data_IF_788313788190
#
_entry.id   IF_788313788190
#
_cell.length_a   1.000
_cell.length_b   1.000
_cell.length_c   1.000
_cell.angle_alpha   90.00
_cell.angle_beta   90.00
_cell.angle_gamma   90.00
#
_symmetry.space_group_name_H-M   'P 1'
#
loop_
_entity.id
_entity.type
_entity.pdbx_description
1 polymer ?
#
# COMPACT_ATOMS: atom_id res chain seq x y z
N UNK A 1 -23.45 32.44 -32.73
CA UNK A 1 -23.43 30.68 -32.10
C UNK A 1 -22.04 30.45 -31.59
N UNK A 2 -21.06 30.76 -31.99
CA UNK A 2 -19.72 30.44 -31.63
C UNK A 2 -19.78 30.55 -30.04
N UNK A 3 -19.64 31.65 -29.24
CA UNK A 3 -19.69 31.77 -28.05
C UNK A 3 -20.69 30.83 -27.38
N UNK A 4 -21.72 30.13 -27.38
CA UNK A 4 -22.39 28.94 -27.12
C UNK A 4 -22.11 28.06 -26.88
N UNK A 5 -21.17 27.31 -27.79
CA UNK A 5 -20.12 26.22 -27.99
C UNK A 5 -19.07 26.25 -27.16
N UNK A 6 -18.65 27.52 -27.31
CA UNK A 6 -16.76 27.77 -26.55
C UNK A 6 -17.39 27.34 -24.74
N UNK A 7 -18.69 27.91 -24.12
CA UNK A 7 -18.47 27.88 -22.93
C UNK A 7 -19.14 26.77 -22.68
N UNK A 8 -19.89 26.00 -23.35
CA UNK A 8 -20.72 24.32 -23.13
C UNK A 8 -18.99 23.39 -23.00
N UNK A 9 -18.23 23.67 -24.08
CA UNK A 9 -16.92 22.52 -23.72
C UNK A 9 -16.06 23.10 -22.46
N UNK A 10 -16.18 24.67 -21.96
CA UNK A 10 -15.47 24.79 -20.71
C UNK A 10 -16.17 24.66 -20.01
N UNK A 11 -17.65 24.46 -19.57
CA UNK A 11 -18.07 24.05 -18.55
C UNK A 11 -18.07 22.19 -18.70
N UNK A 12 -18.51 21.97 -19.38
CA UNK A 12 -17.99 20.18 -19.49
C UNK A 12 -16.64 19.79 -19.10
N UNK A 13 -15.62 20.20 -19.92
CA UNK A 13 -14.01 20.08 -19.15
C UNK A 13 -14.22 20.15 -18.05
N UNK A 14 -14.29 21.60 -17.31
CA UNK A 14 -14.52 21.29 -16.35
C UNK A 14 -14.86 20.36 -14.93
N UNK A 15 -15.65 19.90 -15.01
CA UNK A 15 -16.70 18.89 -14.93
C UNK A 15 -15.72 17.40 -14.93
N UNK A 16 -15.57 17.41 -16.20
CA UNK A 16 -14.43 16.04 -16.49
C UNK A 16 -13.61 16.01 -15.67
N UNK A 17 -13.09 17.42 -15.14
CA UNK A 17 -11.65 17.48 -14.93
C UNK A 17 -12.05 17.13 -13.02
N UNK A 18 -13.08 17.92 -12.67
CA UNK A 18 -13.39 17.97 -11.53
C UNK A 18 -13.61 16.60 -11.00
N UNK A 19 -14.33 16.05 -11.68
CA UNK A 19 -14.90 14.31 -11.51
C UNK A 19 -13.52 13.79 -11.77
N UNK A 20 -12.54 13.41 -12.42
CA UNK A 20 -11.51 12.61 -12.57
C UNK A 20 -10.71 12.92 -11.10
N UNK A 21 -10.31 14.57 -10.94
CA UNK A 21 -9.60 14.19 -9.38
C UNK A 21 -10.01 13.88 -8.67
N UNK A 22 -11.39 14.39 -8.20
CA UNK A 22 -12.33 13.59 -7.04
C UNK A 22 -11.96 11.61 -6.74
N UNK A 23 -12.46 10.82 -8.60
CA UNK A 23 -12.57 9.80 -8.45
C UNK A 23 -10.82 9.41 -8.56
N UNK A 24 -9.87 9.99 -8.59
CA UNK A 24 -8.55 9.22 -8.44
C UNK A 24 -8.36 9.43 -6.92
N UNK A 25 -8.50 10.40 -6.45
CA UNK A 25 -8.70 10.45 -4.57
C UNK A 25 -9.33 8.97 -4.21
N UNK A 26 -10.63 8.86 -4.55
CA UNK A 26 -11.68 7.76 -4.01
C UNK A 26 -10.96 6.57 -4.24
N UNK A 27 -10.62 6.07 -5.77
CA UNK A 27 -9.60 5.08 -6.12
C UNK A 27 -8.39 4.89 -5.35
N UNK A 28 -7.88 5.62 -4.86
CA UNK A 28 -6.31 5.52 -4.35
C UNK A 28 -6.67 5.10 -2.74
N UNK A 29 -8.35 5.52 -2.11
CA UNK A 29 -8.54 4.79 -0.78
C UNK A 29 -9.06 3.67 -1.05
N UNK A 30 -9.13 3.13 -2.49
CA UNK A 30 -9.72 1.59 -2.35
C UNK A 30 -9.16 0.18 -2.07
N UNK A 31 -9.59 -0.09 -0.88
CA UNK A 31 -8.34 -1.26 -0.19
C UNK A 31 -7.82 -2.56 -0.99
N UNK A 32 -8.39 -2.58 -2.12
CA UNK A 32 -8.10 -3.56 -3.37
C UNK A 32 -7.03 -2.46 -4.22
N UNK A 33 -5.96 -2.61 -4.22
CA UNK A 33 -5.56 -1.94 -5.46
C UNK A 33 -5.70 -1.96 -6.88
N UNK A 34 -7.33 -1.81 -7.65
CA UNK A 34 -7.78 -1.90 -8.76
C UNK A 34 -6.62 -1.00 -9.89
N UNK A 35 -6.29 -2.09 -10.54
CA UNK A 35 -5.62 -1.36 -11.79
C UNK A 35 -3.84 -0.44 -11.17
N UNK A 36 -3.93 -0.47 -10.54
CA UNK A 36 -2.52 -0.33 -9.66
C UNK A 36 -1.64 -0.76 -10.74
N UNK A 37 -0.20 -0.02 -11.26
CA UNK A 37 0.88 -0.68 -11.66
C UNK A 37 2.38 -0.68 -11.09
N UNK A 38 2.50 -1.03 -9.88
CA UNK A 38 3.65 -1.40 -8.71
C UNK A 38 4.90 -1.37 -9.71
N UNK A 39 4.47 -2.55 -10.22
CA UNK A 39 5.61 -3.01 -10.82
C UNK A 39 6.26 -1.86 -11.70
N UNK A 40 5.59 -1.06 -12.37
CA UNK A 40 6.28 0.24 -13.14
C UNK A 40 7.05 1.18 -12.08
N UNK A 41 6.33 1.63 -10.85
CA UNK A 41 7.17 2.74 -10.28
C UNK A 41 8.16 2.17 -9.43
N UNK A 42 8.44 0.30 -8.95
CA UNK A 42 9.40 -0.38 -8.64
C UNK A 42 10.65 0.14 -9.86
N UNK A 43 10.92 -0.34 -10.79
CA UNK A 43 11.45 0.14 -12.29
C UNK A 43 11.95 1.46 -11.65
N UNK A 44 10.88 2.44 -11.76
CA UNK A 44 11.47 3.37 -11.96
C UNK A 44 11.94 4.28 -10.65
N UNK A 45 12.07 3.56 -9.31
CA UNK A 45 12.90 3.93 -8.01
C UNK A 45 14.07 3.54 -8.19
N UNK A 46 14.22 2.09 -8.80
CA UNK A 46 15.63 1.46 -9.14
C UNK A 46 16.58 2.40 -10.45
N UNK A 47 15.89 2.76 -11.34
CA UNK A 47 16.56 3.33 -12.54
C UNK A 47 16.98 4.98 -11.85
N UNK A 48 16.17 5.35 -11.31
CA UNK A 48 16.15 7.08 -10.65
C UNK A 48 16.13 7.89 -9.48
N UNK A 49 16.73 6.27 -8.52
CA UNK A 49 17.17 6.25 -7.46
C UNK A 49 16.60 7.47 -6.07
N UNK A 50 14.61 7.45 -6.12
CA UNK A 50 14.34 7.94 -5.21
C UNK A 50 13.87 8.33 -3.82
N UNK A 51 14.84 6.85 -3.43
CA UNK A 51 13.75 6.69 -2.21
C UNK A 51 15.04 7.01 -0.83
N UNK A 52 16.35 7.56 -1.27
CA UNK A 52 16.76 7.95 0.12
C UNK A 52 16.49 8.79 1.20
N UNK A 53 15.36 9.75 1.01
CA UNK A 53 15.10 10.76 1.77
C UNK A 53 14.46 10.58 2.85
N UNK A 54 13.34 10.22 3.00
CA UNK A 54 12.48 9.85 3.68
C UNK A 54 12.58 8.92 5.04
N UNK A 55 13.84 7.99 4.55
CA UNK A 55 14.24 6.71 6.08
C UNK A 55 15.18 7.26 6.15
N UNK A 56 15.15 7.50 7.60
CA UNK A 56 16.47 7.88 8.12
C UNK A 56 16.56 6.59 9.14
N UNK A 57 16.85 5.74 9.40
CA UNK A 57 17.06 4.20 10.25
C UNK A 57 18.01 4.75 11.95
N UNK A 58 18.39 6.03 11.91
CA UNK A 58 19.52 6.40 13.10
C UNK A 58 18.51 6.47 14.39
N UNK A 59 17.02 6.45 14.15
CA UNK A 59 16.42 6.58 15.61
C UNK A 59 15.44 5.41 15.68
N UNK A 60 15.93 4.34 14.87
CA UNK A 60 15.42 3.08 15.05
C UNK A 60 16.53 1.63 15.07
N UNK A 61 16.30 1.13 16.44
CA UNK A 61 17.00 -0.42 16.78
C UNK A 61 16.44 -1.51 16.21
N UNK A 62 16.75 -2.27 15.17
CA UNK A 62 16.20 -3.38 14.92
C UNK A 62 17.01 -4.81 15.69
N UNK A 63 16.36 -5.43 16.76
CA UNK A 63 16.52 -6.55 17.37
C UNK A 63 16.24 -7.64 17.08
N UNK A 64 16.71 -8.89 16.63
CA UNK A 64 16.58 -10.16 15.89
C UNK A 64 16.36 -11.15 17.09
N UNK A 65 14.81 -11.87 16.54
CA UNK A 65 14.70 -12.84 17.22
C UNK A 65 13.96 -14.22 16.77
N UNK A 66 15.04 -14.11 15.62
CA UNK A 66 15.48 -15.44 14.42
C UNK A 66 15.63 -16.61 15.06
N UNK A 67 16.75 -16.84 15.77
CA UNK A 67 17.21 -17.67 16.10
C UNK A 67 16.95 -17.92 17.87
N UNK A 68 15.98 -16.83 18.51
CA UNK A 68 15.63 -17.16 19.67
C UNK A 68 14.26 -17.70 19.92
N UNK A 69 14.79 -19.04 19.92
CA UNK A 69 13.30 -20.07 19.73
C UNK A 69 13.23 -20.99 20.81
N UNK A 70 12.38 -21.11 21.75
CA UNK A 70 11.45 -22.35 22.34
C UNK A 70 10.60 -23.37 21.74
N UNK A 71 10.47 -24.67 22.57
CA UNK A 71 10.36 -25.91 22.04
C UNK A 71 8.69 -25.91 23.21
N UNK A 72 7.34 -25.51 22.32
CA UNK A 72 6.27 -26.01 23.82
C UNK A 72 5.27 -26.72 23.31
N UNK A 73 4.24 -27.52 24.22
CA UNK A 73 3.81 -28.47 23.96
C UNK A 73 2.38 -28.40 23.69
N UNK A 74 1.96 -28.70 22.30
CA UNK A 74 0.60 -28.20 21.71
C UNK A 74 -0.55 -28.89 22.74
N UNK A 75 -1.38 -28.88 22.85
CA UNK A 75 -2.97 -29.45 23.15
C UNK A 75 -3.49 -29.67 21.90
N UNK A 76 -4.52 -30.53 22.16
CA UNK A 76 -5.88 -30.38 21.19
C UNK A 76 -6.74 -29.46 22.22
N UNK A 77 -8.50 -29.88 21.32
CA UNK A 77 -9.65 -29.00 22.45
C UNK A 77 -9.79 -30.21 23.52
N UNK A 78 -9.33 -31.13 23.61
CA UNK A 78 -9.36 -32.00 25.30
C UNK A 78 -8.67 -32.07 26.12
N UNK A 79 -7.46 -31.26 25.90
CA UNK A 79 -6.49 -31.04 26.55
C UNK A 79 -5.06 -32.56 26.47
N UNK A 80 -5.03 -33.02 25.61
CA UNK A 80 -4.35 -34.03 25.43
C UNK A 80 -3.28 -33.53 24.31
N UNK A 81 -2.32 -33.80 24.82
CA UNK A 81 -0.76 -33.39 23.77
C UNK A 81 -0.86 -34.00 22.50
N UNK A 82 -0.75 -33.16 21.24
CA UNK A 82 -0.58 -33.86 19.94
C UNK A 82 0.64 -33.38 19.28
N UNK A 83 1.35 -32.95 20.13
CA UNK A 83 3.05 -32.53 19.62
C UNK A 83 3.55 -30.79 20.31
N UNK A 84 5.22 -31.12 19.78
CA UNK A 84 5.53 -29.73 20.42
C UNK A 84 5.67 -28.68 18.98
N UNK A 85 5.90 -27.80 19.32
CA UNK A 85 5.38 -26.61 18.10
C UNK A 85 6.56 -25.41 18.79
N UNK A 86 7.73 -25.15 17.43
CA UNK A 86 8.44 -23.85 17.93
C UNK A 86 7.71 -22.40 18.01
N UNK A 87 7.93 -22.06 19.12
CA UNK A 87 7.78 -20.47 19.14
C UNK A 87 8.73 -19.71 19.50
N UNK A 88 8.62 -18.62 19.14
CA UNK A 88 9.80 -17.65 19.82
C UNK A 88 9.85 -17.42 21.46
N UNK A 89 11.47 -17.42 21.94
CA UNK A 89 11.25 -17.83 23.37
C UNK A 89 11.05 -16.68 24.54
N UNK A 90 9.96 -17.02 24.86
CA UNK A 90 9.05 -15.90 25.94
C UNK A 90 9.67 -15.33 26.92
N UNK A 91 11.09 -15.99 27.63
CA UNK A 91 11.77 -16.00 28.28
C UNK A 91 13.00 -14.66 27.83
N UNK A 92 12.96 -14.84 26.76
CA UNK A 92 14.45 -13.67 25.91
C UNK A 92 13.35 -12.48 25.64
N UNK A 93 12.69 -12.47 25.53
CA UNK A 93 11.31 -11.26 25.39
C UNK A 93 10.96 -10.71 26.71
N UNK A 94 10.90 -11.57 27.73
CA UNK A 94 10.46 -11.18 29.48
C UNK A 94 12.18 -10.70 29.75
N UNK A 95 13.43 -11.26 29.49
CA UNK A 95 14.33 -10.73 29.97
C UNK A 95 14.51 -8.87 29.41
N UNK A 96 14.31 -8.95 27.52
CA UNK A 96 14.57 -7.97 27.07
C UNK A 96 13.62 -6.82 27.59
N UNK A 97 12.48 -7.05 27.57
CA UNK A 97 11.50 -6.04 28.12
C UNK A 97 11.70 -5.60 29.67
N UNK A 98 12.13 -6.45 30.38
CA UNK A 98 12.60 -5.99 31.77
C UNK A 98 14.05 -5.06 31.30
N UNK A 99 15.09 -5.02 30.99
CA UNK A 99 15.90 -4.38 30.60
C UNK A 99 15.55 -3.11 29.84
N UNK A 100 14.77 -2.86 28.73
CA UNK A 100 14.08 -1.46 28.21
C UNK A 100 13.05 -1.34 29.14
N UNK A 101 12.40 -1.43 30.05
CA UNK A 101 11.75 -0.77 31.13
C UNK A 101 11.87 0.50 31.32
N UNK A 102 13.19 1.28 31.56
CA UNK A 102 13.96 1.94 32.23
C UNK A 102 14.54 2.94 31.33
N UNK A 103 14.80 2.27 29.82
CA UNK A 103 15.62 2.78 29.47
C UNK A 103 15.75 4.17 28.22
N UNK A 104 14.70 4.75 28.43
CA UNK A 104 13.77 5.79 27.82
C UNK A 104 13.80 5.40 26.53
N UNK A 105 13.39 4.07 25.79
CA UNK A 105 12.94 4.04 24.31
C UNK A 105 11.62 4.73 24.18
N UNK A 106 11.49 5.20 22.59
CA UNK A 106 10.25 6.10 21.99
C UNK A 106 9.25 5.02 22.04
N UNK A 107 9.59 4.00 21.28
CA UNK A 107 8.16 2.93 21.31
C UNK A 107 9.00 1.63 20.72
N UNK A 108 8.10 0.64 21.35
CA UNK A 108 8.63 -1.00 21.12
C UNK A 108 7.73 -1.51 20.09
N UNK A 109 8.14 -1.64 18.97
CA UNK A 109 7.42 -2.70 18.14
C UNK A 109 7.75 -4.30 18.21
N UNK A 110 7.01 -5.33 19.36
CA UNK A 110 7.17 -6.63 19.01
C UNK A 110 6.56 -7.31 18.43
N UNK A 111 7.19 -7.44 16.87
CA UNK A 111 6.56 -8.42 16.09
C UNK A 111 6.67 -10.37 16.48
N UNK A 112 6.28 -10.32 17.79
CA UNK A 112 5.52 -11.61 18.03
C UNK A 112 4.32 -11.89 18.07
N UNK A 113 3.66 -12.96 17.94
CA UNK A 113 2.06 -13.61 16.99
C UNK A 113 2.05 -14.09 19.13
N UNK A 114 1.17 -14.25 19.57
CA UNK A 114 1.10 -14.63 21.24
C UNK A 114 -0.75 -15.26 21.46
N UNK A 115 -1.11 -16.37 20.17
CA UNK A 115 -2.28 -17.31 19.73
C UNK A 115 -2.91 -18.21 20.71
N UNK A 116 -4.08 -18.00 20.93
CA UNK A 116 -4.18 -19.51 21.90
C UNK A 116 -4.37 -20.47 21.66
N UNK A 117 -3.64 -21.49 22.34
CA UNK A 117 -3.12 -22.39 22.59
C UNK A 117 -1.80 -22.79 22.43
N UNK A 118 -0.76 -21.37 22.27
CA UNK A 118 0.61 -21.62 21.97
C UNK A 118 1.09 -21.16 24.01
N UNK A 119 1.15 -22.12 24.35
CA UNK A 119 1.50 -21.75 26.11
C UNK A 119 2.63 -22.17 26.28
N UNK A 120 3.56 -20.97 27.24
CA UNK A 120 4.75 -21.38 27.72
C UNK A 120 4.50 -20.90 29.04
N UNK A 121 5.84 -21.58 29.64
CA UNK A 121 5.92 -21.39 31.31
C UNK A 121 5.98 -19.45 31.66
N UNK A 122 6.47 -19.14 30.74
CA UNK A 122 7.02 -17.73 31.16
C UNK A 122 5.99 -16.98 30.65
N UNK A 123 5.03 -17.45 30.21
CA UNK A 123 3.32 -16.53 29.25
C UNK A 123 2.88 -15.38 30.57
N UNK A 124 3.16 -15.67 32.00
CA UNK A 124 2.39 -15.01 33.06
C UNK A 124 3.07 -14.03 33.48
N UNK A 125 4.42 -14.04 33.22
CA UNK A 125 5.07 -12.88 34.25
C UNK A 125 5.35 -12.01 33.02
N UNK A 126 5.47 -12.86 31.23
CA UNK A 126 5.85 -11.95 30.37
C UNK A 126 4.53 -11.07 30.30
N UNK A 127 3.33 -11.47 30.13
CA UNK A 127 1.99 -10.60 30.37
C UNK A 127 2.08 -9.55 30.90
N UNK A 128 2.44 -9.90 32.60
CA UNK A 128 2.73 -8.85 33.02
C UNK A 128 3.25 -7.40 32.95
N UNK A 129 4.23 -8.21 32.24
CA UNK A 129 5.40 -7.34 31.86
C UNK A 129 5.03 -6.10 30.36
N UNK A 130 4.35 -7.09 29.61
CA UNK A 130 4.25 -6.55 28.49
C UNK A 130 2.84 -5.27 29.01
N UNK A 131 1.81 -5.64 29.39
CA UNK A 131 1.03 -4.51 30.28
C UNK A 131 1.70 -3.38 31.11
N UNK A 132 2.83 -3.55 31.46
CA UNK A 132 3.46 -2.45 32.28
C UNK A 132 4.17 -1.75 30.99
N UNK A 133 4.50 -1.77 29.95
CA UNK A 133 5.20 -1.28 29.14
C UNK A 133 4.17 -0.39 27.94
N UNK A 134 4.26 1.35 28.62
CA UNK A 134 2.76 1.88 28.24
C UNK A 134 3.47 2.13 26.64
N UNK A 135 4.26 2.24 25.76
CA UNK A 135 4.81 2.43 24.45
C UNK A 135 5.20 1.38 23.47
N UNK A 136 4.37 0.28 23.60
CA UNK A 136 4.31 -0.98 23.07
C UNK A 136 2.93 -1.24 22.09
N UNK A 137 3.93 -1.88 20.99
CA UNK A 137 2.77 -2.46 19.99
C UNK A 137 3.27 -3.94 19.90
N UNK A 138 1.80 -4.13 19.70
CA UNK A 138 1.96 -5.94 19.13
C UNK A 138 1.35 -5.99 18.02
N UNK A 139 1.33 -7.24 17.46
CA UNK A 139 1.05 -7.85 16.26
C UNK A 139 -0.19 -8.23 16.28
N UNK A 140 -1.22 -7.82 15.10
CA UNK A 140 -2.61 -8.53 15.54
C UNK A 140 -2.68 -8.87 14.20
N UNK A 141 -3.81 -10.04 13.57
CA UNK A 141 -4.03 -10.14 12.22
C UNK A 141 -5.61 -9.66 12.12
N UNK A 142 -6.09 -10.14 10.45
CA UNK A 142 -7.48 -9.28 10.39
C UNK A 142 -8.31 -10.83 10.18
N UNK A 143 -9.17 -10.78 11.41
CA UNK A 143 -9.95 -12.13 11.69
C UNK A 143 -9.72 -13.25 11.26
N UNK A 144 -9.88 -14.42 11.98
CA UNK A 144 -9.70 -15.94 11.83
C UNK A 144 -9.47 -16.48 13.33
N UNK A 145 -9.68 -18.08 13.63
CA UNK A 145 -9.63 -18.72 14.90
C UNK A 145 -8.19 -18.55 15.46
N UNK A 146 -7.35 -18.37 14.38
CA UNK A 146 -6.12 -18.42 15.14
C UNK A 146 -5.68 -16.78 15.03
N UNK A 147 -6.66 -15.78 15.21
CA UNK A 147 -6.35 -14.24 16.04
C UNK A 147 -7.22 -14.08 17.18
N UNK A 148 -7.61 -15.41 17.94
CA UNK A 148 -7.16 -15.30 19.27
C UNK A 148 -6.55 -14.88 19.99
N UNK A 149 -5.93 -13.96 20.91
CA UNK A 149 -5.03 -13.93 21.59
C UNK A 149 -4.89 -14.65 22.92
N UNK A 150 -4.06 -15.03 23.66
CA UNK A 150 -4.21 -15.76 24.80
C UNK A 150 -4.53 -14.64 25.90
N UNK A 151 -4.13 -13.53 26.33
CA UNK A 151 -4.64 -12.66 27.04
C UNK A 151 -5.36 -11.13 26.38
N UNK A 152 -6.32 -11.28 26.40
CA UNK A 152 -7.49 -10.35 26.18
C UNK A 152 -7.03 -9.03 26.52
N UNK A 153 -6.78 -8.74 27.06
CA UNK A 153 -6.49 -7.18 28.40
C UNK A 153 -5.21 -6.36 27.64
N UNK A 154 -4.23 -7.44 26.74
CA UNK A 154 -3.55 -6.83 25.69
C UNK A 154 -3.60 -5.85 24.24
N UNK A 155 -5.21 -6.13 24.26
CA UNK A 155 -5.98 -5.90 23.21
C UNK A 155 -5.59 -4.07 23.04
N UNK A 156 -5.57 -3.65 23.69
CA UNK A 156 -4.83 -2.21 23.79
C UNK A 156 -3.71 -1.85 22.95
N UNK A 157 -2.68 -2.65 23.15
CA UNK A 157 -1.94 -2.38 22.44
C UNK A 157 -2.02 -3.29 21.03
N UNK A 158 -2.76 -4.18 20.90
CA UNK A 158 -2.44 -4.46 19.30
C UNK A 158 -2.55 -3.81 18.33
N UNK A 159 -2.28 -4.14 17.17
CA UNK A 159 -2.77 -3.51 15.47
C UNK A 159 -2.19 -3.87 14.21
N UNK A 160 -2.76 -3.71 13.36
CA UNK A 160 -2.78 -4.89 12.53
C UNK A 160 -1.18 -4.90 12.01
N UNK A 161 -0.74 -6.13 11.47
CA UNK A 161 0.74 -6.14 10.85
C UNK A 161 0.48 -6.70 9.40
N UNK A 162 -0.96 -6.73 8.71
CA UNK A 162 -1.80 -7.10 7.56
C UNK A 162 -1.01 -6.10 6.57
N UNK A 163 -0.49 -6.49 5.61
CA UNK A 163 -0.62 -5.46 4.70
C UNK A 163 -0.90 -6.16 3.16
N UNK A 164 -1.41 -5.37 2.45
CA UNK A 164 -2.19 -5.49 1.16
C UNK A 164 -0.86 -5.94 -0.60
N UNK A 165 -0.70 -7.39 -0.49
CA UNK A 165 -0.12 -8.14 -1.58
C UNK A 165 -0.85 -7.74 -2.53
N UNK A 166 -0.85 -7.56 -3.92
CA UNK A 166 -1.55 -8.15 -5.43
C UNK A 166 -1.39 -9.68 -5.73
N UNK A 167 -1.80 -9.77 -6.61
CA UNK A 167 -1.37 -11.48 -7.66
C UNK A 167 -0.01 -11.60 -7.74
N UNK A 168 0.62 -10.26 -8.16
CA UNK A 168 1.74 -10.41 -9.20
C UNK A 168 2.77 -9.52 -8.49
N UNK A 169 2.52 -8.87 -7.59
CA UNK A 169 4.02 -8.34 -6.67
C UNK A 169 3.64 -8.68 -4.87
N UNK A 170 4.25 -8.22 -4.43
CA UNK A 170 4.45 -8.99 -3.14
C UNK A 170 3.86 -7.19 -2.30
N UNK A 171 4.63 -6.98 -0.91
CA UNK A 171 4.51 -5.82 -0.46
C UNK A 171 4.63 -4.98 -1.30
N UNK A 172 3.65 -3.52 -0.91
CA UNK A 172 4.06 -2.19 -2.40
C UNK A 172 2.65 -1.73 -1.54
N UNK A 173 1.81 -1.45 -1.11
CA UNK A 173 0.95 -0.48 -0.41
C UNK A 173 0.54 -1.17 0.69
N UNK A 174 0.52 0.24 1.82
CA UNK A 174 0.21 -0.38 3.35
C UNK A 174 -1.35 0.20 3.08
N UNK A 175 -2.00 -0.47 3.97
CA UNK A 175 -3.13 0.46 4.32
C UNK A 175 -3.53 0.69 5.98
N UNK A 176 -3.71 1.79 6.51
CA UNK A 176 -3.13 2.49 7.93
C UNK A 176 -4.33 2.60 8.58
N UNK A 177 -5.48 2.64 7.99
CA UNK A 177 -6.74 1.92 9.04
C UNK A 177 -7.51 1.14 8.32
N UNK A 178 -7.69 -0.28 8.82
CA UNK A 178 -8.23 -1.29 7.94
C UNK A 178 -9.20 -1.67 9.29
N UNK A 179 -10.56 -1.76 8.77
CA UNK A 179 -11.88 -2.29 9.60
C UNK A 179 -12.21 -1.50 10.69
N UNK A 180 -11.26 0.10 10.99
CA UNK A 180 -11.07 1.15 12.10
C UNK A 180 -10.61 0.60 13.20
N UNK A 181 -9.26 -0.58 12.51
CA UNK A 181 -8.59 -1.14 13.67
C UNK A 181 -6.82 -0.11 13.04
N UNK A 182 -5.99 0.01 13.75
CA UNK A 182 -4.95 0.50 13.45
C UNK A 182 -4.28 -0.47 12.95
N UNK A 183 -3.09 0.15 11.89
CA UNK A 183 -2.37 -0.76 11.57
C UNK A 183 -1.12 -0.41 12.53
N UNK A 184 -0.30 -1.46 12.61
CA UNK A 184 0.98 -0.97 13.50
C UNK A 184 1.85 0.12 13.29
N UNK A 185 1.93 0.75 11.84
CA UNK A 185 2.21 2.00 11.45
C UNK A 185 1.91 2.94 11.91
N UNK A 186 0.51 3.13 11.79
CA UNK A 186 -0.96 3.89 12.24
C UNK A 186 -0.44 3.94 13.68
N UNK A 187 -0.34 2.76 14.61
CA UNK A 187 0.02 2.52 16.20
C UNK A 187 1.13 3.76 16.77
N UNK A 188 2.15 3.44 15.36
CA UNK A 188 3.75 4.39 15.89
C UNK A 188 3.38 5.68 15.57
N UNK A 189 2.66 6.00 14.86
CA UNK A 189 2.78 7.14 14.94
C UNK A 189 1.60 7.81 15.56
N UNK A 190 0.84 7.37 16.38
CA UNK A 190 -0.42 7.81 17.15
C UNK A 190 0.45 7.63 18.42
N UNK A 191 1.10 6.84 18.85
CA UNK A 191 2.11 6.88 20.03
C UNK A 191 3.11 7.76 20.44
N UNK A 192 3.99 8.18 18.78
CA UNK A 192 4.68 8.86 19.23
C UNK A 192 4.52 10.37 18.25
N UNK A 193 3.52 10.43 17.83
CA UNK A 193 3.41 12.26 17.08
C UNK A 193 1.75 12.39 17.79
N UNK A 194 1.31 11.69 18.76
CA UNK A 194 0.15 12.10 19.05
C UNK A 194 -1.06 12.03 18.11
N UNK A 195 -1.20 11.75 17.02
CA UNK A 195 -1.82 12.56 15.73
C UNK A 195 -2.50 10.36 14.76
N UNK A 196 -3.33 10.71 14.24
CA UNK A 196 -4.30 9.34 13.92
C UNK A 196 -5.18 10.11 12.39
N UNK A 197 -4.89 8.59 11.63
CA UNK A 197 -6.23 9.05 10.57
C UNK A 197 -7.65 8.44 11.21
N UNK A 198 -8.46 9.44 10.72
CA UNK A 198 -9.89 8.67 10.72
C UNK A 198 -10.48 8.91 9.44
N UNK A 199 -11.71 7.66 9.11
CA UNK A 199 -12.63 7.95 8.07
C UNK A 199 -13.67 8.34 8.28
N UNK A 200 -13.92 9.44 7.30
CA UNK A 200 -14.81 10.51 7.30
C UNK A 200 -15.98 10.09 5.94
N UNK A 201 -16.89 10.86 6.24
CA UNK A 201 -18.19 10.82 4.69
C UNK A 201 -17.43 10.88 3.40
N UNK A 202 -16.31 11.71 3.84
CA UNK A 202 -15.73 12.27 1.93
C UNK A 202 -14.50 11.42 2.09
N UNK A 203 -13.75 10.33 2.35
CA UNK A 203 -12.81 9.58 2.66
C UNK A 203 -12.01 9.43 3.79
N UNK A 204 -10.96 9.86 3.69
CA UNK A 204 -9.79 9.91 5.25
C UNK A 204 -9.00 11.24 5.92
N UNK A 205 -9.11 11.49 6.84
CA UNK A 205 -8.65 12.60 7.25
C UNK A 205 -7.22 12.36 8.58
N UNK A 206 -6.57 13.16 8.13
CA UNK A 206 -5.36 13.17 9.05
C UNK A 206 -5.86 14.16 10.03
N UNK A 207 -6.04 13.65 11.26
CA UNK A 207 -6.37 14.68 12.53
C UNK A 207 -7.96 15.09 12.32
N UNK A 208 -8.15 17.09 12.95
CA UNK A 208 -9.94 17.11 12.60
C UNK A 208 -10.02 17.26 11.39
N UNK A 209 -9.18 17.70 10.23
CA UNK A 209 -9.77 18.62 8.96
C UNK A 209 -9.05 18.34 7.46
N UNK A 210 -7.47 17.44 7.23
CA UNK A 210 -6.68 17.46 6.33
C UNK A 210 -6.74 16.37 5.76
N UNK A 211 -7.45 15.98 4.79
CA UNK A 211 -7.47 15.03 3.81
C UNK A 211 -6.17 14.31 3.65
N UNK A 212 -6.25 13.24 3.81
CA UNK A 212 -4.98 11.87 3.64
C UNK A 212 -5.65 11.07 2.84
N UNK A 213 -4.52 9.68 2.41
CA UNK A 213 -4.43 9.06 1.92
C UNK A 213 -4.36 8.14 3.00
N UNK A 214 -5.46 6.87 3.17
CA UNK A 214 -5.57 5.55 3.70
C UNK A 214 -4.77 4.60 3.09
N UNK A 215 -4.22 4.53 1.96
CA UNK A 215 -3.46 3.01 1.11
C UNK A 215 -2.47 4.45 0.13
N UNK A 216 -1.72 3.57 0.86
CA UNK A 216 -0.13 4.74 -0.14
C UNK A 216 1.10 3.54 -0.36
N UNK A 217 1.37 3.80 -1.75
CA UNK A 217 2.48 3.16 -2.24
C UNK A 217 3.64 3.48 -1.30
N UNK A 218 4.16 2.32 -0.43
CA UNK A 218 5.44 2.91 -0.09
C UNK A 218 6.91 2.22 -0.54
N UNK A 219 7.40 2.86 -1.09
CA UNK A 219 8.59 3.31 -1.60
C UNK A 219 9.49 2.31 -0.38
N UNK A 220 10.58 1.70 -1.24
CA UNK A 220 11.45 0.71 -0.36
C UNK A 220 12.84 1.48 -0.98
N UNK A 221 13.73 1.82 0.03
CA UNK A 221 15.55 2.05 -0.26
C UNK A 221 15.71 0.77 -0.71
N UNK A 222 16.39 0.73 -1.74
CA UNK A 222 16.75 -0.65 -2.05
C UNK A 222 18.28 -1.43 -1.04
N UNK A 223 18.55 -0.69 -0.24
CA UNK A 223 19.40 -1.49 1.15
C UNK A 223 18.88 -1.77 2.02
N UNK A 224 17.56 -2.44 2.10
CA UNK A 224 16.73 -2.88 2.50
C UNK A 224 16.10 -4.50 2.04
N UNK A 225 16.91 -4.33 0.92
CA UNK A 225 16.30 -5.95 0.24
C UNK A 225 18.01 -6.81 1.25
N UNK A 226 17.58 -7.92 1.79
CA UNK A 226 18.24 -9.15 1.94
C UNK A 226 18.90 -9.85 0.89
N UNK A 227 19.88 -9.36 0.42
CA UNK A 227 20.45 -10.23 -0.59
C UNK A 227 20.56 -11.88 -0.32
N UNK A 228 19.98 -12.37 -0.86
CA UNK A 228 19.89 -14.19 -0.30
C UNK A 228 20.63 -15.05 -0.92
N UNK A 229 21.21 -14.46 -2.12
CA UNK A 229 21.69 -15.14 -3.06
C UNK A 229 23.16 -14.74 -3.24
N UNK A 230 24.22 -15.34 -3.01
CA UNK A 230 25.49 -15.45 -3.24
C UNK A 230 26.71 -13.94 -2.48
N UNK A 231 27.12 -14.67 -1.30
CA UNK A 231 28.61 -14.01 -1.26
C UNK A 231 29.41 -13.83 -2.33
N UNK A 232 29.39 -12.80 -3.29
CA UNK A 232 30.18 -12.38 -3.93
C UNK A 232 31.60 -12.01 -3.18
N UNK A 233 32.70 -13.01 -2.80
CA UNK A 233 33.74 -11.60 -2.07
C UNK A 233 34.04 -10.88 -2.64
N UNK A 234 33.92 -10.68 -4.38
CA UNK A 234 34.49 -9.87 -5.02
C UNK A 234 33.80 -8.57 -5.03
N UNK A 235 32.51 -8.28 -4.37
CA UNK A 235 31.94 -7.31 -4.88
C UNK A 235 30.80 -6.70 -3.24
N UNK A 236 32.05 -6.28 -2.59
CA UNK A 236 31.44 -5.47 -0.85
C UNK A 236 30.57 -4.46 -1.13
N UNK A 237 29.90 -4.38 -2.18
CA UNK A 237 29.34 -2.95 -2.35
C UNK A 237 27.97 -3.34 -1.94
N UNK A 238 27.14 -4.16 -1.45
CA UNK A 238 26.16 -4.33 -1.10
C UNK A 238 26.33 -5.01 1.09
N UNK A 239 26.40 -3.84 1.39
CA UNK A 239 26.89 -3.79 2.99
C UNK A 239 25.45 -4.53 3.53
N UNK A 240 25.52 -6.01 3.73
CA UNK A 240 24.42 -6.63 4.34
C UNK A 240 24.15 -5.97 5.66
N UNK A 241 22.84 -5.31 5.95
CA UNK A 241 22.11 -5.18 7.45
C UNK A 241 22.13 -6.51 8.09
N UNK A 242 22.95 -6.98 9.28
CA UNK A 242 23.20 -7.34 10.40
C UNK A 242 22.09 -6.97 11.12
N UNK A 243 20.88 -7.53 11.70
CA UNK A 243 20.48 -7.11 12.59
C UNK A 243 20.84 -8.14 14.20
N UNK A 244 21.18 -7.20 15.22
CA UNK A 244 21.72 -7.82 16.99
C UNK A 244 20.59 -8.96 16.63
N UNK A 245 21.22 -10.08 17.42
CA UNK A 245 20.49 -11.22 17.67
C UNK A 245 20.31 -10.68 19.42
N UNK A 246 19.04 -10.91 19.99
CA UNK A 246 18.53 -10.53 21.41
C UNK A 246 19.07 -11.32 22.15
N UNK A 247 19.13 -12.70 22.34
CA UNK A 247 19.70 -13.82 22.77
C UNK A 247 21.05 -13.63 23.43
N UNK A 248 21.73 -14.11 22.29
CA UNK A 248 23.28 -13.94 22.26
C UNK A 248 24.26 -13.24 21.90
N UNK A 249 23.66 -11.77 21.86
CA UNK A 249 24.61 -10.23 21.44
C UNK A 249 23.94 -9.56 22.45
N UNK A 250 22.62 -9.35 22.85
CA UNK A 250 22.31 -8.53 23.58
C UNK A 250 21.91 -8.87 24.88
N UNK A 251 21.46 -9.85 25.08
CA UNK A 251 20.83 -10.76 27.01
C UNK A 251 22.01 -11.56 26.78
N UNK A 252 23.05 -11.47 26.69
CA UNK A 252 24.10 -12.74 26.85
C UNK A 252 24.90 -12.53 28.68
N UNK A 253 24.66 -13.68 29.03
CA UNK A 253 25.11 -13.64 30.37
C UNK A 253 26.25 -13.21 30.65
N UNK A 254 27.07 -13.70 30.05
CA UNK A 254 28.96 -13.59 30.42
C UNK A 254 29.26 -12.44 29.68
N UNK A 255 28.64 -11.35 28.85
CA UNK A 255 28.49 -9.85 28.45
C UNK A 255 27.65 -9.32 28.73
N UNK A 256 26.67 -9.50 29.93
CA UNK A 256 25.94 -8.74 30.16
C UNK A 256 26.49 -7.07 30.05
N UNK A 257 25.30 -6.51 28.82
CA UNK A 257 25.84 -4.79 28.14
C UNK A 257 25.92 -4.01 29.93
N UNK A 258 26.73 -3.31 29.79
CA UNK A 258 27.09 -1.76 30.36
C UNK A 258 25.84 -1.56 30.36
N UNK A 259 25.17 -0.70 31.86
CA UNK A 259 23.85 0.30 31.47
C UNK A 259 24.24 1.16 30.20
N UNK A 260 25.32 2.06 30.34
CA UNK A 260 25.47 2.80 29.08
C UNK A 260 25.18 2.45 27.48
N UNK A 261 25.54 0.87 27.33
CA UNK A 261 25.43 0.47 26.20
C UNK A 261 24.01 0.42 25.79
N UNK A 262 23.12 -0.15 26.61
CA UNK A 262 22.01 -0.33 26.72
C UNK A 262 20.55 0.81 26.52
N UNK A 263 21.64 1.92 27.42
CA UNK A 263 20.74 3.06 27.45
C UNK A 263 21.31 3.80 25.83
N UNK A 264 22.30 3.55 25.09
CA UNK A 264 22.71 4.04 23.86
C UNK A 264 21.74 3.42 22.85
N UNK A 265 21.61 2.13 22.93
CA UNK A 265 20.73 1.16 22.03
C UNK A 265 19.74 1.18 21.45
N UNK A 266 18.99 1.95 23.21
CA UNK A 266 17.21 1.92 23.19
C UNK A 266 17.16 3.19 23.53
N UNK A 267 17.94 4.15 23.91
CA UNK A 267 17.11 5.91 24.77
C UNK A 267 16.64 6.46 23.34
N UNK A 268 15.68 6.94 22.99
CA UNK A 268 14.70 7.95 22.27
C UNK A 268 14.91 6.98 21.15
N UNK A 269 14.61 5.70 20.88
CA UNK A 269 14.89 4.98 19.57
C UNK A 269 13.55 4.36 19.40
N UNK A 270 13.06 4.09 18.40
CA UNK A 270 11.72 3.13 18.01
C UNK A 270 12.54 1.96 17.98
N UNK A 271 12.36 0.88 19.32
CA UNK A 271 13.12 -0.34 19.22
C UNK A 271 11.88 -1.62 18.21
N UNK A 272 12.04 -2.22 17.47
CA UNK A 272 11.91 -3.57 16.74
C UNK A 272 12.31 -4.46 16.75
N UNK A 273 11.85 -5.29 17.56
CA UNK A 273 11.97 -6.91 17.85
C UNK A 273 10.90 -7.83 16.63
N UNK A 274 12.05 -8.65 16.18
CA UNK A 274 10.86 -9.48 15.35
C UNK A 274 11.91 -10.60 14.71
N UNK A 275 11.37 -11.40 14.05
CA UNK A 275 11.89 -12.14 13.64
C UNK A 275 13.11 -11.79 11.82
N UNK A 276 13.78 -11.21 11.74
CA UNK A 276 14.47 -10.72 10.29
C UNK A 276 14.99 -11.56 9.44
N UNK A 277 15.16 -12.95 10.19
CA UNK A 277 15.57 -14.39 9.07
C UNK A 277 14.49 -15.09 8.35
N UNK A 278 13.43 -15.47 9.34
CA UNK A 278 12.59 -16.35 9.23
C UNK A 278 11.32 -15.42 8.34
N UNK A 279 10.99 -14.21 9.04
CA UNK A 279 9.81 -13.33 8.38
C UNK A 279 9.89 -12.48 7.51
N UNK A 280 10.37 -13.15 6.29
CA UNK A 280 10.71 -12.68 4.86
C UNK A 280 9.33 -12.52 4.20
N UNK A 281 9.47 -11.32 3.41
CA UNK A 281 8.45 -11.03 2.10
C UNK A 281 8.58 -10.65 1.03
N UNK A 282 8.13 -11.26 0.04
CA UNK A 282 8.57 -10.69 -1.37
C UNK A 282 8.04 -9.52 -1.60
N UNK A 283 8.87 -8.09 -1.96
CA UNK A 283 9.10 -7.04 -2.61
C UNK A 283 9.01 -6.64 -3.69
N UNK A 284 8.89 -5.42 -4.17
CA UNK A 284 9.38 -5.07 -5.70
C UNK A 284 10.92 -5.18 -5.64
N UNK A 285 11.68 -5.11 -4.42
CA UNK A 285 12.81 -4.69 -4.14
C UNK A 285 13.83 -5.48 -4.23
N UNK A 286 12.93 -6.93 -3.57
CA UNK A 286 13.26 -8.27 -3.60
C UNK A 286 12.52 -8.99 -1.71
N UNK A 287 13.31 -9.77 -1.45
CA UNK A 287 12.78 -10.19 0.05
C UNK A 287 13.12 -9.29 1.33
N UNK A 288 12.50 -8.54 1.75
CA UNK A 288 12.15 -7.91 3.34
C UNK A 288 11.79 -8.75 4.41
N UNK A 289 12.57 -7.88 5.91
CA UNK A 289 11.60 -8.53 7.03
C UNK A 289 10.31 -7.88 6.72
N UNK A 290 9.31 -8.30 7.19
CA UNK A 290 8.23 -7.91 7.90
C UNK A 290 7.98 -6.28 8.75
N UNK A 291 8.99 -6.69 9.90
CA UNK A 291 9.27 -5.78 11.07
C UNK A 291 9.25 -4.36 10.37
N UNK A 292 10.34 -5.07 9.11
CA UNK A 292 11.39 -3.73 8.69
C UNK A 292 10.13 -2.82 7.73
N UNK A 293 9.01 -3.49 6.84
CA UNK A 293 8.23 -2.95 5.71
C UNK A 293 7.07 -1.93 7.02
N UNK A 294 7.22 -2.44 8.02
CA UNK A 294 6.04 -1.83 9.06
C UNK A 294 6.87 -0.19 9.38
N UNK A 295 7.67 -0.28 9.66
CA UNK A 295 8.59 0.87 10.13
C UNK A 295 8.59 1.61 8.60
N UNK A 296 9.17 1.09 7.57
CA UNK A 296 8.70 2.13 6.16
C UNK A 296 7.77 2.52 6.02
N UNK A 297 6.23 2.04 6.18
CA UNK A 297 4.86 2.56 6.29
C UNK A 297 5.08 3.41 7.33
N UNK A 298 5.63 3.44 8.62
CA UNK A 298 5.50 4.65 9.36
C UNK A 298 6.16 5.96 9.41
N UNK A 299 7.40 5.39 9.04
CA UNK A 299 8.29 6.55 8.29
C UNK A 299 7.95 7.44 7.13
N UNK A 300 7.04 6.62 6.38
CA UNK A 300 6.19 7.49 4.99
C UNK A 300 5.77 8.16 5.79
N UNK A 301 4.85 7.71 6.80
CA UNK A 301 2.84 8.89 7.25
C UNK A 301 4.01 9.83 8.46
N UNK A 302 5.06 9.55 9.07
CA UNK A 302 5.67 10.67 10.04
C UNK A 302 5.95 12.04 9.23
N UNK A 303 6.93 11.55 7.45
CA UNK A 303 7.25 12.42 7.20
C UNK A 303 6.16 13.16 6.23
N UNK A 304 4.65 12.32 6.67
CA UNK A 304 3.52 13.47 6.33
C UNK A 304 3.01 12.97 4.53
N UNK A 305 3.65 12.35 4.26
CA UNK A 305 3.58 11.63 2.84
C UNK A 305 2.35 11.14 1.90
N UNK A 306 1.35 10.60 3.12
CA UNK A 306 0.44 10.68 2.93
C UNK A 306 -0.63 11.76 2.82
N UNK A 307 -0.77 12.85 2.94
CA UNK A 307 -1.33 14.05 2.59
C UNK A 307 -1.28 14.30 1.76
N UNK A 308 -3.18 14.54 1.71
CA UNK A 308 -3.45 15.34 0.26
C UNK A 308 -2.40 16.62 -0.36
N UNK A 309 -2.13 16.52 -1.40
CA UNK A 309 -0.84 17.52 -2.21
C UNK A 309 -1.80 17.93 -2.73
N UNK A 310 -2.15 19.69 -2.73
CA UNK A 310 -3.07 20.24 -3.39
C UNK A 310 -2.03 20.92 -4.74
N UNK A 311 -0.92 20.63 -4.57
CA UNK A 311 -0.27 21.39 -5.82
C UNK A 311 -0.30 20.15 -6.62
N UNK A 312 -0.47 18.52 -6.13
CA UNK A 312 -0.89 17.75 -7.19
C UNK A 312 -1.55 17.28 -7.38
N UNK A 313 -2.73 17.95 -6.74
CA UNK A 313 -4.66 17.80 -6.94
C UNK A 313 -4.70 19.01 -8.00
N UNK A 314 -4.16 20.24 -7.29
CA UNK A 314 -4.30 21.45 -8.79
C UNK A 314 -3.63 21.02 -9.91
N UNK A 315 -2.56 20.64 -10.17
CA UNK A 315 -1.85 20.20 -11.43
C UNK A 315 -2.77 19.29 -12.31
N UNK A 316 -3.16 18.47 -11.63
CA UNK A 316 -4.07 17.09 -12.15
C UNK A 316 -4.92 17.92 -13.11
N UNK A 317 -6.34 18.90 -11.63
CA UNK A 317 -7.34 19.42 -12.25
C UNK A 317 -7.13 19.91 -13.78
N UNK A 318 -5.77 21.10 -13.69
CA UNK A 318 -5.52 21.88 -14.89
C UNK A 318 -5.23 20.69 -16.06
N UNK A 319 -4.69 19.53 -15.63
CA UNK A 319 -4.48 18.62 -17.04
C UNK A 319 -5.10 17.98 -17.52
N UNK A 320 -6.32 17.63 -16.89
CA UNK A 320 -7.76 16.70 -17.39
C UNK A 320 -8.44 17.58 -18.05
N UNK A 321 -8.44 18.97 -17.60
CA UNK A 321 -9.00 20.25 -18.28
C UNK A 321 -8.88 20.31 -19.64
N UNK A 322 -7.45 20.63 -19.57
CA UNK A 322 -7.02 20.92 -20.93
C UNK A 322 -6.82 19.78 -21.91
N UNK A 323 -6.50 18.52 -21.40
CA UNK A 323 -7.18 17.06 -22.29
C UNK A 323 -8.41 17.06 -23.09
N UNK A 324 -9.51 17.24 -21.91
CA UNK A 324 -10.34 17.41 -21.75
C UNK A 324 -11.04 18.48 -23.05
N UNK A 325 -10.65 20.01 -22.62
CA UNK A 325 -10.88 20.95 -23.30
C UNK A 325 -10.28 20.40 -24.92
N UNK A 326 -9.47 19.73 -25.65
CA UNK A 326 -8.54 19.89 -26.45
C UNK A 326 -9.51 18.90 -27.06
N UNK A 327 -9.64 17.62 -26.51
CA UNK A 327 -10.54 16.30 -26.85
C UNK A 327 -12.02 16.89 -27.61
N UNK A 328 -12.64 17.43 -26.70
CA UNK A 328 -13.96 18.42 -27.07
C UNK A 328 -13.95 19.74 -28.56
N UNK A 329 -12.89 20.20 -28.43
CA UNK A 329 -12.76 21.05 -29.17
C UNK A 329 -12.85 20.08 -30.72
N UNK A 330 -11.98 18.76 -30.54
CA UNK A 330 -11.50 18.27 -31.90
C UNK A 330 -10.52 19.13 -32.94
N UNK A 331 -9.52 19.24 -31.86
CA UNK A 331 -8.11 19.69 -31.77
C UNK A 331 -7.38 18.53 -31.69
N UNK A 332 -6.48 17.74 -32.07
CA UNK A 332 -5.91 16.85 -32.37
C UNK A 332 -4.36 17.94 -31.40
N UNK A 333 -3.81 17.86 -30.17
CA UNK A 333 -2.26 18.54 -29.76
C UNK A 333 -1.74 18.87 -30.81
N UNK A 334 -1.18 17.89 -31.86
CA UNK A 334 0.14 17.50 -32.93
C UNK A 334 -0.15 19.49 -33.95
N UNK A 335 -1.89 19.60 -33.74
CA UNK A 335 -1.98 21.11 -34.60
C UNK A 335 -1.63 22.08 -34.14
N UNK A 336 -1.15 22.01 -32.94
CA UNK A 336 -0.52 23.20 -32.06
C UNK A 336 0.57 23.53 -33.15
N UNK A 337 1.28 22.66 -32.93
CA UNK A 337 2.87 22.60 -33.65
C UNK A 337 2.95 23.20 -35.37
N UNK A 338 4.01 23.21 -35.50
CA UNK A 338 4.19 24.02 -37.27
C UNK A 338 3.99 22.45 -37.73
N UNK A 339 3.38 22.87 -39.37
CA UNK A 339 3.74 21.62 -39.99
C UNK A 339 5.51 21.58 -40.49
N UNK A 340 5.53 19.96 -40.37
CA UNK A 340 6.56 19.70 -40.67
C UNK A 340 7.57 19.63 -39.57
N UNK A 341 7.30 19.77 -38.39
CA UNK A 341 8.33 19.89 -37.28
C UNK A 341 8.37 18.22 -36.89
N UNK A 342 9.71 17.75 -36.70
CA UNK A 342 9.66 16.59 -35.91
C UNK A 342 9.15 16.17 -34.49
N UNK A 343 8.47 17.28 -33.89
CA UNK A 343 8.01 16.93 -32.75
C UNK A 343 6.08 16.73 -33.18
N UNK A 344 5.98 17.39 -34.27
CA UNK A 344 4.33 16.57 -34.89
C UNK A 344 4.53 15.31 -35.19
N UNK A 345 5.79 15.01 -35.73
CA UNK A 345 6.24 13.64 -36.01
C UNK A 345 5.79 12.60 -34.85
N UNK A 346 6.71 12.97 -33.85
CA UNK A 346 6.87 12.39 -32.79
C UNK A 346 5.17 12.00 -32.05
N UNK A 347 4.45 13.05 -32.25
CA UNK A 347 3.12 12.94 -31.22
C UNK A 347 2.45 12.31 -32.30
N UNK A 348 2.35 12.29 -33.29
CA UNK A 348 1.46 11.67 -34.11
C UNK A 348 1.46 10.11 -34.38
N UNK A 349 2.44 9.09 -33.54
CA UNK A 349 2.85 8.34 -33.09
C UNK A 349 2.45 7.91 -30.99
N UNK A 350 2.65 9.04 -30.47
CA UNK A 350 1.95 9.26 -29.30
C UNK A 350 0.61 8.89 -28.90
N UNK A 351 0.00 7.75 -28.29
CA UNK A 351 -1.24 7.66 -28.48
C UNK A 351 -1.61 8.26 -26.39
N UNK A 352 -2.38 8.42 -26.47
CA UNK A 352 -3.11 9.35 -24.88
C UNK A 352 -2.33 8.27 -23.93
N UNK A 353 -2.82 6.97 -24.20
CA UNK A 353 -2.05 6.20 -23.12
C UNK A 353 -0.38 6.60 -22.57
N UNK A 354 0.17 6.62 -24.03
CA UNK A 354 1.41 6.66 -23.56
C UNK A 354 2.08 8.13 -23.21
N UNK A 355 1.48 8.91 -23.19
CA UNK A 355 1.01 10.50 -22.77
C UNK A 355 1.13 10.42 -21.40
N UNK A 356 -0.12 9.30 -20.91
CA UNK A 356 -0.24 9.06 -19.22
C UNK A 356 0.95 8.48 -18.93
N UNK A 357 1.17 7.67 -19.63
CA UNK A 357 2.52 6.39 -19.16
C UNK A 357 3.58 7.64 -18.10
N UNK A 358 4.15 8.52 -19.37
CA UNK A 358 5.72 8.92 -18.99
C UNK A 358 4.61 10.17 -18.23
N UNK A 359 3.32 10.95 -18.17
CA UNK A 359 3.10 11.61 -16.95
C UNK A 359 3.08 11.05 -15.57
N UNK A 360 2.58 9.40 -15.21
CA UNK A 360 2.76 9.14 -14.23
C UNK A 360 4.26 8.96 -13.69
N UNK A 361 4.82 8.50 -14.64
CA UNK A 361 6.72 8.41 -14.40
C UNK A 361 6.93 10.36 -13.45
N UNK A 362 6.55 10.98 -14.44
CA UNK A 362 6.91 12.26 -14.36
C UNK A 362 6.26 12.96 -12.59
N UNK A 363 5.18 12.39 -12.18
CA UNK A 363 4.22 12.74 -11.25
C UNK A 363 4.29 11.83 -10.05
N UNK A 364 4.87 10.48 -10.33
CA UNK A 364 5.60 10.02 -9.28
C UNK A 364 6.80 10.44 -8.74
N UNK A 365 7.88 10.62 -9.46
CA UNK A 365 8.77 11.44 -9.58
C UNK A 365 8.88 12.32 -8.67
N UNK A 366 8.03 13.50 -8.63
CA UNK A 366 8.08 14.89 -8.36
C UNK A 366 7.03 14.85 -7.07
N UNK A 367 5.74 13.99 -6.49
CA UNK A 367 5.25 13.77 -5.71
C UNK A 367 5.43 12.37 -5.00
N UNK A 368 5.65 11.47 -5.12
CA UNK A 368 5.85 9.88 -4.65
C UNK A 368 4.07 9.35 -4.54
N UNK A 369 3.52 10.13 -5.75
CA UNK A 369 1.99 9.82 -5.46
C UNK A 369 2.22 8.98 -6.92
N UNK A 370 1.33 7.24 -6.84
CA UNK A 370 0.96 6.27 -7.72
C UNK A 370 -0.45 7.01 -8.38
N UNK A 371 -0.15 7.18 -9.75
CA UNK A 371 -1.74 7.90 -10.38
C UNK A 371 -1.90 6.89 -10.94
N UNK A 372 -3.61 6.38 -10.92
CA UNK A 372 -4.19 5.50 -11.39
C UNK A 372 -4.86 5.77 -12.92
N UNK A 373 -4.31 5.72 -14.42
CA UNK A 373 -4.58 6.15 -15.16
C UNK A 373 -5.65 5.48 -16.01
N UNK A 374 -5.81 4.07 -15.62
CA UNK A 374 -6.97 3.55 -16.65
C UNK A 374 -7.96 4.29 -16.91
N UNK A 375 -8.53 5.13 -15.57
CA UNK A 375 -9.71 5.98 -15.65
C UNK A 375 -9.71 6.81 -16.69
N UNK A 376 -8.80 7.94 -16.31
CA UNK A 376 -8.45 9.30 -17.21
C UNK A 376 -8.33 8.84 -18.65
N UNK A 377 -7.97 7.51 -18.97
CA UNK A 377 -7.41 6.87 -19.95
C UNK A 377 -8.85 6.46 -20.90
N UNK A 378 -9.61 5.89 -20.20
CA UNK A 378 -10.99 5.16 -20.77
C UNK A 378 -11.72 6.10 -20.83
N UNK A 379 -12.24 7.40 -19.84
CA UNK A 379 -12.97 8.74 -20.30
C UNK A 379 -12.56 9.42 -21.64
N UNK A 380 -11.43 9.94 -21.26
CA UNK A 380 -10.70 10.41 -23.11
C UNK A 380 -10.80 9.58 -24.04
N UNK A 381 -10.58 8.52 -23.74
CA UNK A 381 -10.76 7.44 -25.00
C UNK A 381 -12.26 7.38 -25.62
N UNK A 382 -13.13 7.42 -24.63
CA UNK A 382 -14.57 7.04 -25.15
C UNK A 382 -14.80 8.98 -25.73
N UNK A 383 -14.23 10.35 -25.14
CA UNK A 383 -14.83 10.94 -25.35
C UNK A 383 -14.45 11.38 -26.72
N UNK A 384 -12.95 11.10 -27.17
CA UNK A 384 -12.38 10.89 -28.37
C UNK A 384 -13.28 10.41 -28.90
N UNK A 385 -13.96 9.44 -29.50
CA UNK A 385 -14.79 8.35 -29.77
C UNK A 385 -15.77 8.71 -30.05
N UNK A 386 -16.52 9.55 -29.28
CA UNK A 386 -18.33 9.41 -28.91
C UNK A 386 -19.20 9.48 -30.55
N UNK A 387 -18.10 10.29 -31.13
CA UNK A 387 -18.96 10.23 -32.74
C UNK A 387 -19.52 8.69 -33.73
N UNK A 388 -17.83 8.33 -33.59
CA UNK A 388 -17.74 6.85 -33.71
C UNK A 388 -18.94 5.42 -33.34
N UNK A 389 -18.90 5.61 -31.60
CA UNK A 389 -19.83 4.97 -31.37
C UNK A 389 -21.18 5.51 -31.46
N UNK A 390 -21.79 6.98 -31.82
CA UNK A 390 -22.86 6.96 -31.59
C UNK A 390 -23.36 6.89 -33.61
N UNK A 391 -22.40 6.97 -34.56
CA UNK A 391 -22.17 6.11 -35.21
C UNK A 391 -22.32 4.65 -35.94
N UNK A 392 -21.80 3.92 -34.76
CA UNK A 392 -22.27 2.40 -34.54
C UNK A 392 -23.31 1.94 -33.94
N UNK A 393 -23.73 2.27 -32.59
CA UNK A 393 -24.90 2.53 -32.15
C UNK A 393 -25.90 2.37 -33.16
N UNK A 394 -26.08 3.31 -33.82
CA UNK A 394 -27.24 4.08 -34.74
C UNK A 394 -27.33 2.81 -35.89
N UNK A 395 -25.50 2.21 -36.13
CA UNK A 395 -26.21 0.89 -37.19
C UNK A 395 -26.38 0.01 -36.40
N UNK A 396 -26.01 -0.30 -35.12
CA UNK A 396 -26.98 -1.68 -34.13
C UNK A 396 -27.79 -1.05 -34.37
N UNK A 397 -28.97 0.05 -33.68
CA UNK A 397 -29.95 -0.16 -33.90
C UNK A 397 -30.83 -0.53 -35.17
N UNK A 398 -30.30 -0.27 -36.41
CA UNK A 398 -30.69 -0.21 -37.75
C UNK A 398 -30.98 -2.06 -38.02
N UNK A 399 -29.93 -2.37 -37.33
CA UNK A 399 -29.67 -3.86 -37.75
C UNK A 399 -30.52 -4.75 -36.43
N UNK A 400 -30.61 -4.39 -35.47
CA UNK A 400 -31.29 -4.90 -34.89
C UNK A 400 -33.26 -4.71 -34.73
N UNK A 401 -33.31 -3.52 -35.47
CA UNK A 401 -34.83 -3.10 -35.76
C UNK A 401 -35.22 -4.50 -37.05
N UNK A 402 -34.26 -4.20 -37.93
CA UNK A 402 -34.30 -5.14 -39.69
C UNK A 402 -34.41 -6.92 -39.31
N UNK A 403 -33.55 -7.21 -38.29
CA UNK A 403 -33.56 -8.42 -37.19
C UNK A 403 -35.15 -8.85 -37.02
N UNK A 404 -35.58 -8.35 -36.13
CA UNK A 404 -36.74 -7.77 -35.51
C UNK A 404 -37.76 -8.16 -36.56
N UNK A 405 -37.91 -6.80 -37.10
CA UNK A 405 -39.00 -7.44 -38.40
C UNK A 405 -38.73 -8.57 -39.55
N UNK A 406 -37.75 -9.67 -39.89
CA UNK A 406 -37.47 -10.32 -40.40
C UNK A 406 -38.20 -11.24 -39.76
N UNK A 407 -37.88 -11.44 -37.92
CA UNK A 407 -38.67 -12.48 -37.37
C UNK A 407 -40.06 -12.79 -37.08
N UNK A 408 -40.20 -11.57 -36.60
CA UNK A 408 -42.44 -11.01 -37.38
C UNK A 408 -42.64 -11.62 -38.21
N UNK A 409 -42.11 -11.38 -39.45
CA UNK A 409 -42.67 -11.49 -40.86
C UNK A 409 -42.47 -13.10 -41.15
N UNK A 410 -41.25 -13.57 -40.73
CA UNK A 410 -41.55 -15.53 -40.54
C UNK A 410 -42.62 -15.99 -39.69
N UNK A 411 -42.65 -15.28 -38.39
CA UNK A 411 -43.67 -15.90 -37.76
C UNK A 411 -44.95 -16.11 -37.84
N UNK A 412 -45.83 -14.09 -38.82
CA UNK A 412 -46.53 -14.38 -39.83
C UNK A 412 -47.02 -15.42 -40.74
N UNK A 413 -46.10 -15.55 -41.48
CA UNK A 413 -45.66 -16.64 -42.30
C UNK A 413 -46.21 -18.13 -42.10
N UNK A 414 -45.83 -18.49 -40.99
CA UNK A 414 -45.66 -19.79 -40.41
C UNK A 414 -47.05 -19.93 -39.83
N UNK A 415 -47.78 -18.80 -38.85
CA UNK A 415 -48.57 -19.08 -38.65
C UNK A 415 -49.87 -19.11 -39.72
N UNK A 416 -49.61 -18.35 -41.23
CA UNK A 416 -50.65 -18.32 -41.92
C UNK A 416 -50.77 -19.71 -42.83
N UNK A 417 -49.36 -20.50 -43.27
CA UNK A 417 -49.07 -21.91 -43.56
C UNK A 417 -50.22 -22.96 -42.63
N UNK A 418 -49.97 -22.79 -41.37
CA UNK A 418 -50.61 -23.82 -40.14
C UNK A 418 -52.18 -23.42 -40.27
N UNK A 419 -52.92 -22.24 -40.75
CA UNK A 419 -54.00 -21.67 -40.61
C UNK A 419 -54.46 -22.39 -42.46
N UNK A 420 -53.63 -22.44 -43.23
CA UNK A 420 -54.08 -22.99 -44.82
C UNK A 420 -54.24 -24.48 -44.54
N UNK A 421 -53.20 -25.51 -43.59
CA UNK A 421 -53.49 -26.37 -43.32
C UNK A 421 -53.95 -27.36 -42.81
N UNK A 422 -55.07 -26.84 -42.54
CA UNK A 422 -55.87 -27.09 -41.02
C UNK A 422 -57.29 -26.73 -42.30
#
# INVERSE_FOLDING_TARGET
MKNKTFRKRVIVSFAIAFFLVIADYWIQNITFPLFDDENLLAWVDQLLGTNKEYFDENDVTYINLGKDKELITITDDWGDTIGNDVITDRNTILRFLKLAENSGYSCIFLDVRFEKGYNSPNDSALFEQLRKMPRLILPAHREGEESEFIDSSLRAKMAYADYRSTIFSGFSRYEYLQDNQQSVALRMWSILENRNIIKTWYGYSCGHCKPCYNLCYIPLPEYLHLSTENEDPENPSMEHIRYPYAGSMILNPQRIPEKDVIDNLLKNKIVVLGDFDNDLHDSYIGEVPGPVLSVAAYKYLSAGRNKVDWIYVSFLFVLFFICSYFILARRHISKLFKEGSFLRFLLSFVSIGILFFFLKVFLYKFFLISMIMILPTVIFHILGNLDNYRTFFSYFKKGFAYSKDKLLNRFHKDKKQLSNDK
#
